data_IF_205739298967
#
_entry.id   IF_205739298967
#
_cell.length_a   1.000
_cell.length_b   1.000
_cell.length_c   1.000
_cell.angle_alpha   90.00
_cell.angle_beta   90.00
_cell.angle_gamma   90.00
#
_symmetry.space_group_name_H-M   'P 1'
#
loop_
_entity.id
_entity.type
_entity.pdbx_description
1 polymer ?
#
# COMPACT_ATOMS: atom_id res chain seq x y z
N UNK A 1 12.47 -22.21 16.52
CA UNK A 1 12.07 -23.68 15.44
C UNK A 1 12.48 -23.81 14.23
N UNK A 2 13.63 -24.30 13.49
CA UNK A 2 14.00 -24.46 12.65
C UNK A 2 13.20 -25.00 11.33
N UNK A 3 12.54 -24.45 10.56
CA UNK A 3 11.75 -25.07 9.31
C UNK A 3 12.89 -24.86 8.39
N UNK A 4 12.86 -26.04 7.39
CA UNK A 4 13.49 -26.35 6.76
C UNK A 4 13.93 -25.68 5.41
N UNK A 5 13.29 -24.29 5.59
CA UNK A 5 13.79 -23.23 4.54
C UNK A 5 14.24 -22.67 4.84
N UNK A 6 14.94 -22.12 6.16
CA UNK A 6 15.61 -20.32 7.06
C UNK A 6 16.83 -20.71 6.04
N UNK A 7 17.54 -21.69 5.47
CA UNK A 7 18.57 -21.53 4.70
C UNK A 7 18.72 -20.94 3.60
N UNK A 8 17.48 -20.70 2.67
CA UNK A 8 17.20 -19.86 1.53
C UNK A 8 16.58 -18.54 2.10
N UNK A 9 15.78 -18.71 3.33
CA UNK A 9 15.11 -17.04 3.38
C UNK A 9 15.97 -16.12 4.44
N UNK A 10 17.58 -16.82 4.77
CA UNK A 10 18.33 -15.86 5.56
C UNK A 10 17.36 -15.09 6.83
N UNK A 11 16.11 -15.70 7.47
CA UNK A 11 15.60 -15.03 8.33
C UNK A 11 16.25 -15.09 9.90
N UNK A 12 16.94 -15.63 10.21
CA UNK A 12 17.59 -16.68 11.25
C UNK A 12 19.23 -15.47 11.25
N UNK A 13 19.35 -14.49 10.44
CA UNK A 13 20.48 -13.46 10.68
C UNK A 13 20.36 -12.57 11.19
N UNK A 14 20.90 -12.18 12.70
CA UNK A 14 20.90 -11.03 13.49
C UNK A 14 21.37 -9.91 12.70
N UNK A 15 20.68 -8.84 12.76
CA UNK A 15 21.05 -7.64 12.74
C UNK A 15 20.45 -6.38 13.85
N UNK A 16 21.08 -5.85 13.85
CA UNK A 16 20.75 -4.87 15.02
C UNK A 16 19.37 -4.54 14.74
N UNK A 17 19.22 -3.36 13.26
CA UNK A 17 18.14 -2.71 12.74
C UNK A 17 16.91 -3.60 12.96
N UNK A 18 17.16 -5.09 12.69
CA UNK A 18 15.89 -6.10 12.65
C UNK A 18 15.35 -5.55 14.01
N UNK A 19 16.08 -5.93 15.11
CA UNK A 19 15.79 -5.64 16.56
C UNK A 19 15.25 -4.91 16.81
N UNK A 20 15.85 -3.80 16.75
CA UNK A 20 15.15 -2.37 17.04
C UNK A 20 13.72 -1.87 16.18
N UNK A 21 13.59 -3.09 14.83
CA UNK A 21 12.29 -2.93 14.13
C UNK A 21 11.03 -3.89 15.14
N UNK A 22 11.82 -5.13 15.52
CA UNK A 22 10.78 -5.89 16.01
C UNK A 22 10.51 -5.24 17.93
N UNK A 23 11.73 -4.72 18.71
CA UNK A 23 11.34 -4.10 19.69
C UNK A 23 10.00 -3.14 19.70
N UNK A 24 10.40 -2.08 18.31
CA UNK A 24 9.21 -1.33 17.96
C UNK A 24 7.87 -2.08 17.49
N UNK A 25 7.57 -3.38 17.32
CA UNK A 25 6.69 -3.99 17.03
C UNK A 25 6.17 -4.38 18.24
N UNK A 26 6.97 -4.73 18.99
CA UNK A 26 6.38 -4.84 20.31
C UNK A 26 5.53 -3.97 21.14
N UNK A 27 6.13 -2.86 21.24
CA UNK A 27 5.76 -1.69 21.85
C UNK A 27 4.20 -0.99 21.26
N UNK A 28 4.17 -1.56 19.97
CA UNK A 28 2.99 -1.30 18.91
C UNK A 28 1.77 -2.62 19.53
N UNK A 29 2.26 -3.64 19.41
CA UNK A 29 1.54 -4.96 19.96
C UNK A 29 0.98 -4.69 21.13
N UNK A 30 1.81 -4.35 22.37
CA UNK A 30 0.97 -3.45 23.64
C UNK A 30 0.27 -2.72 23.86
N UNK A 31 0.26 -1.14 22.88
CA UNK A 31 0.15 -0.26 22.87
C UNK A 31 -1.54 -0.70 21.88
N UNK A 32 -1.39 -1.56 20.94
CA UNK A 32 -2.65 -1.86 20.67
C UNK A 32 -3.73 -3.16 21.21
N UNK A 33 -3.32 -3.29 22.78
CA UNK A 33 -3.86 -4.09 23.82
C UNK A 33 -3.93 -3.40 25.00
N UNK A 34 -3.98 -1.85 25.08
CA UNK A 34 -3.87 -1.02 26.59
C UNK A 34 -3.09 -1.16 27.31
N UNK A 35 -2.12 -1.44 27.26
CA UNK A 35 -0.92 -0.98 27.84
C UNK A 35 0.38 0.13 27.65
N UNK A 36 -1.04 1.24 27.88
CA UNK A 36 -0.13 2.53 27.30
C UNK A 36 0.98 2.82 28.32
N UNK A 37 1.27 1.80 29.56
CA UNK A 37 2.41 2.04 30.39
C UNK A 37 3.56 1.42 30.21
N UNK A 38 3.54 0.13 29.00
CA UNK A 38 4.41 -0.71 28.09
C UNK A 38 6.03 0.25 28.16
N UNK A 39 6.81 -0.46 28.66
CA UNK A 39 8.42 -0.30 28.21
C UNK A 39 8.90 -1.24 28.35
N UNK A 40 9.97 -1.48 27.69
CA UNK A 40 11.17 -2.22 27.14
C UNK A 40 12.27 -1.52 27.87
N UNK A 41 13.21 -2.29 29.15
CA UNK A 41 13.88 -1.55 30.55
C UNK A 41 15.07 -1.93 29.98
N UNK A 42 15.31 -3.22 28.98
CA UNK A 42 16.78 -3.34 28.29
C UNK A 42 16.80 -4.34 27.18
N UNK A 43 17.52 -4.78 25.98
CA UNK A 43 17.74 -5.93 25.47
C UNK A 43 19.15 -6.10 25.57
N UNK A 44 19.42 -7.30 25.93
CA UNK A 44 20.58 -7.69 26.15
C UNK A 44 20.96 -9.01 24.53
N UNK A 45 22.07 -8.97 24.01
CA UNK A 45 22.55 -9.33 23.10
C UNK A 45 23.87 -10.62 23.16
N UNK A 46 23.67 -11.77 23.80
CA UNK A 46 24.65 -13.07 23.47
C UNK A 46 24.99 -13.76 22.62
N UNK A 47 26.47 -14.29 22.38
CA UNK A 47 26.59 -14.88 21.45
C UNK A 47 27.45 -16.12 21.92
N UNK A 48 27.21 -17.11 21.58
CA UNK A 48 28.29 -18.64 22.20
C UNK A 48 29.15 -18.22 21.63
N UNK A 49 30.33 -18.52 22.85
CA UNK A 49 31.59 -18.89 22.15
C UNK A 49 32.11 -19.74 20.94
N UNK A 50 31.23 -20.35 20.23
CA UNK A 50 31.24 -21.08 19.25
C UNK A 50 30.88 -20.46 17.56
N UNK A 51 30.46 -19.33 18.07
CA UNK A 51 29.60 -17.79 17.45
C UNK A 51 28.45 -18.78 16.38
N UNK A 52 28.03 -19.85 17.11
CA UNK A 52 26.96 -20.42 15.73
C UNK A 52 25.53 -20.29 16.69
N UNK A 53 24.96 -19.69 17.99
CA UNK A 53 23.73 -19.04 18.32
C UNK A 53 23.86 -17.80 18.92
N UNK A 54 22.73 -17.19 18.68
CA UNK A 54 23.03 -15.88 19.33
C UNK A 54 21.35 -15.91 20.01
N UNK A 55 21.39 -15.67 21.48
CA UNK A 55 20.29 -15.12 22.28
C UNK A 55 20.50 -13.65 22.47
N UNK A 56 18.59 -13.52 22.53
CA UNK A 56 18.29 -11.88 22.55
C UNK A 56 17.73 -11.89 23.58
N UNK A 57 17.67 -11.34 25.12
CA UNK A 57 17.01 -10.87 25.84
C UNK A 57 16.35 -10.25 26.41
N UNK A 58 15.07 -9.90 26.07
CA UNK A 58 14.09 -8.43 26.44
C UNK A 58 13.31 -8.75 27.81
N UNK A 59 14.04 -7.27 28.75
CA UNK A 59 13.61 -7.31 29.98
C UNK A 59 11.96 -5.99 29.38
N UNK A 60 10.90 -6.67 29.70
CA UNK A 60 9.76 -5.55 29.92
C UNK A 60 9.25 -5.11 31.33
N UNK A 61 8.50 -4.21 30.86
CA UNK A 61 7.71 -3.92 32.29
C UNK A 61 6.52 -3.62 31.47
N UNK A 62 5.10 -4.50 31.95
CA UNK A 62 3.98 -4.48 30.81
C UNK A 62 3.09 -3.04 31.55
N UNK A 63 2.79 -2.77 32.55
CA UNK A 63 1.83 -1.51 32.88
C UNK A 63 0.63 -2.52 32.92
N UNK A 64 -0.65 -1.43 33.62
CA UNK A 64 -2.10 -1.72 33.77
C UNK A 64 -2.81 -2.00 32.55
N UNK A 65 -3.80 -1.89 32.03
CA UNK A 65 -4.22 -2.07 30.67
C UNK A 65 -5.52 -1.48 31.28
N UNK A 66 -5.06 -0.05 30.08
CA UNK A 66 -6.14 1.28 29.99
C UNK A 66 -7.38 0.68 28.89
N UNK A 67 -8.48 1.22 29.89
CA UNK A 67 -10.06 1.05 28.70
C UNK A 67 -10.25 3.16 28.69
N UNK A 68 -10.85 2.89 27.52
CA UNK A 68 -11.30 4.35 26.67
C UNK A 68 -12.67 5.01 28.33
N UNK A 69 -11.96 5.58 28.86
CA UNK A 69 -13.19 6.67 29.58
C UNK A 69 -14.19 7.55 28.61
N UNK A 70 -13.63 7.95 27.37
CA UNK A 70 -14.46 8.60 26.73
C UNK A 70 -13.46 9.40 25.35
N UNK A 71 -14.51 10.16 25.14
CA UNK A 71 -13.57 11.17 23.90
C UNK A 71 -14.71 12.04 23.21
N UNK A 72 -13.62 13.50 22.78
CA UNK A 72 -14.38 14.67 22.70
C UNK A 72 -13.83 14.92 21.00
N UNK A 73 -14.80 16.03 20.46
CA UNK A 73 -13.97 16.48 18.73
C UNK A 73 -14.12 17.95 19.39
N UNK A 74 -12.64 18.14 18.79
CA UNK A 74 -12.22 20.27 19.35
C UNK A 74 -12.07 20.10 17.93
N UNK A 75 -11.41 22.02 17.71
CA UNK A 75 -10.97 22.62 17.21
C UNK A 75 -12.32 23.15 15.77
N UNK A 76 -11.69 23.32 14.43
CA UNK A 76 -12.48 23.44 13.37
C UNK A 76 -13.19 22.30 12.35
N UNK A 77 -14.32 21.90 12.76
CA UNK A 77 -14.83 20.90 12.32
C UNK A 77 -15.90 20.99 10.79
N UNK A 78 -14.93 22.32 10.04
CA UNK A 78 -15.27 22.57 8.68
C UNK A 78 -17.25 22.63 8.55
N UNK A 79 -18.05 22.33 9.42
CA UNK A 79 -19.34 22.03 9.39
C UNK A 79 -20.24 20.67 9.09
N UNK A 80 -18.65 19.36 9.28
CA UNK A 80 -18.75 18.13 9.00
C UNK A 80 -18.42 17.37 10.65
N UNK A 81 -18.80 18.12 11.68
CA UNK A 81 -19.28 17.37 13.06
C UNK A 81 -19.80 15.99 13.23
N UNK A 82 -20.57 15.96 12.93
CA UNK A 82 -21.38 15.19 12.81
C UNK A 82 -20.95 13.70 11.90
N UNK A 83 -20.62 14.01 10.75
CA UNK A 83 -19.82 12.90 9.93
C UNK A 83 -19.08 12.31 10.54
N UNK A 84 -18.35 12.93 11.25
CA UNK A 84 -16.74 13.17 12.10
C UNK A 84 -16.99 12.03 13.08
N UNK A 85 -18.02 12.53 13.95
CA UNK A 85 -18.26 11.72 14.97
C UNK A 85 -18.99 10.46 15.03
N UNK A 86 -19.63 10.14 13.50
CA UNK A 86 -19.82 8.81 13.16
C UNK A 86 -19.03 8.24 12.63
N UNK A 87 -17.71 8.63 12.33
CA UNK A 87 -16.26 7.51 12.43
C UNK A 87 -15.78 6.83 13.58
N UNK A 88 -16.43 7.74 14.81
CA UNK A 88 -15.28 7.02 15.96
C UNK A 88 -16.48 5.97 16.28
N UNK A 89 -15.59 4.96 16.28
CA UNK A 89 -16.10 3.48 16.39
C UNK A 89 -15.75 3.32 18.27
N UNK A 90 -15.17 3.98 19.00
CA UNK A 90 -14.86 3.85 20.18
C UNK A 90 -16.22 3.56 21.66
N UNK A 91 -15.84 2.66 21.71
CA UNK A 91 -16.93 2.28 23.03
C UNK A 91 -16.38 2.69 24.47
N UNK A 92 -17.44 2.98 25.30
CA UNK A 92 -16.45 3.28 26.45
C UNK A 92 -16.43 2.10 27.36
N UNK A 93 -15.73 1.75 27.94
CA UNK A 93 -14.98 1.05 28.34
C UNK A 93 -14.39 -0.47 28.11
N UNK A 94 -14.61 -0.33 26.60
CA UNK A 94 -13.83 -0.96 25.44
C UNK A 94 -12.18 -0.91 26.23
N UNK A 95 -11.21 -1.87 25.85
CA UNK A 95 -9.92 -2.11 25.82
C UNK A 95 -8.92 -1.04 24.74
N UNK A 96 -8.02 0.26 25.50
CA UNK A 96 -7.42 1.22 24.34
C UNK A 96 -7.09 0.33 23.41
N UNK A 97 -7.17 1.02 22.11
CA UNK A 97 -5.90 0.13 20.75
C UNK A 97 -5.82 1.29 20.32
N UNK A 98 -4.30 1.69 20.18
CA UNK A 98 -3.67 2.94 19.62
C UNK A 98 -3.90 2.70 18.17
N UNK A 99 -3.91 1.23 17.45
CA UNK A 99 -4.36 0.97 16.35
C UNK A 99 -5.78 1.37 15.80
N UNK A 100 -6.83 1.25 16.31
CA UNK A 100 -8.20 1.82 16.21
C UNK A 100 -8.22 3.44 16.42
N UNK A 101 -7.41 4.11 17.22
CA UNK A 101 -7.47 5.70 17.28
C UNK A 101 -6.67 6.02 16.09
N UNK A 102 -5.76 5.34 15.40
CA UNK A 102 -4.80 5.96 14.32
C UNK A 102 -5.79 5.24 12.75
N UNK A 103 -6.29 4.44 13.06
CA UNK A 103 -7.59 4.26 12.08
C UNK A 103 -8.36 5.39 11.67
N UNK A 104 -9.01 5.87 12.88
CA UNK A 104 -10.36 6.58 13.06
C UNK A 104 -9.66 8.35 12.65
N UNK A 105 -8.16 8.38 13.03
CA UNK A 105 -7.34 9.85 13.03
C UNK A 105 -7.52 9.82 10.88
N UNK A 106 -6.75 8.96 10.82
CA UNK A 106 -6.91 8.61 8.76
C UNK A 106 -8.12 8.59 8.22
N UNK A 107 -9.02 8.11 8.85
CA UNK A 107 -10.98 7.95 8.22
C UNK A 107 -11.43 9.33 8.27
N UNK A 108 -10.69 10.24 9.69
CA UNK A 108 -11.30 11.79 9.92
C UNK A 108 -10.42 12.68 8.79
N UNK A 109 -9.18 12.25 8.13
CA UNK A 109 -8.47 13.56 7.82
C UNK A 109 -8.71 12.93 6.48
N UNK A 110 -9.35 11.42 5.90
CA UNK A 110 -9.70 10.96 4.37
C UNK A 110 -11.13 12.24 4.37
N UNK A 111 -11.96 12.36 5.58
CA UNK A 111 -13.05 12.56 4.60
C UNK A 111 -13.12 13.83 4.81
N UNK A 112 -11.85 14.67 5.26
CA UNK A 112 -11.76 16.28 5.20
C UNK A 112 -11.07 16.39 4.04
N UNK A 113 -10.07 15.58 3.49
CA UNK A 113 -9.73 15.50 2.72
C UNK A 113 -10.24 15.26 1.16
N UNK A 114 -11.51 14.45 0.98
CA UNK A 114 -12.40 14.22 0.24
C UNK A 114 -13.02 15.60 -0.31
N UNK A 115 -13.55 16.18 0.49
CA UNK A 115 -14.21 17.94 0.84
C UNK A 115 -12.98 19.15 0.55
N UNK A 116 -11.76 18.67 -0.12
CA UNK A 116 -11.03 19.70 -0.70
C UNK A 116 -9.94 20.09 0.23
N UNK A 117 -9.71 19.72 1.64
CA UNK A 117 -8.89 19.92 2.63
C UNK A 117 -7.47 18.90 2.24
N UNK A 118 -6.57 19.10 1.44
CA UNK A 118 -6.14 18.32 0.91
C UNK A 118 -4.65 18.21 2.46
N UNK A 119 -4.38 19.36 3.30
CA UNK A 119 -3.84 19.57 4.42
C UNK A 119 -4.27 19.71 5.48
N UNK A 120 -5.44 18.66 5.97
CA UNK A 120 -6.42 18.58 6.86
C UNK A 120 -5.65 17.80 8.07
N UNK A 121 -5.68 18.10 8.84
CA UNK A 121 -4.91 17.49 10.46
C UNK A 121 -5.86 17.18 11.62
N UNK A 122 -6.17 15.95 11.74
CA UNK A 122 -6.40 15.19 13.01
C UNK A 122 -5.44 14.93 13.77
N UNK A 123 -5.38 15.28 15.02
CA UNK A 123 -4.47 15.41 16.09
C UNK A 123 -5.12 14.50 17.41
N UNK A 124 -4.80 13.39 17.33
CA UNK A 124 -5.43 12.48 18.92
C UNK A 124 -4.52 12.30 19.84
N UNK A 125 -5.32 13.23 20.61
CA UNK A 125 -4.48 13.53 22.06
C UNK A 125 -5.01 12.62 23.38
N UNK A 126 -4.00 12.05 24.00
CA UNK A 126 -4.83 11.09 24.85
C UNK A 126 -4.27 11.81 26.33
N UNK A 127 -4.79 11.68 27.15
CA UNK A 127 -5.34 12.05 28.25
C UNK A 127 -5.12 11.27 29.25
N UNK A 128 -4.10 10.64 30.45
CA UNK A 128 -4.36 9.16 30.96
C UNK A 128 -4.61 9.71 32.55
N UNK A 129 -5.77 8.63 33.14
CA UNK A 129 -6.00 8.92 34.23
C UNK A 129 -5.46 7.64 35.14
N UNK A 130 -4.70 7.34 35.65
CA UNK A 130 -3.58 6.68 35.89
C UNK A 130 -4.36 5.84 37.53
N UNK A 131 -5.53 6.82 38.10
CA UNK A 131 -5.95 5.97 39.36
C UNK A 131 -7.38 5.00 38.19
N UNK A 132 -7.66 5.62 37.70
CA UNK A 132 -8.88 4.65 37.12
C UNK A 132 -8.99 3.75 35.99
N UNK A 133 -7.29 3.85 35.94
CA UNK A 133 -6.95 3.01 34.60
C UNK A 133 -7.73 3.17 33.12
N UNK A 134 -8.32 4.63 33.45
CA UNK A 134 -8.96 5.53 32.04
C UNK A 134 -8.13 6.12 31.19
N UNK A 135 -8.84 6.47 29.90
CA UNK A 135 -7.99 7.40 28.86
C UNK A 135 -9.22 7.87 28.29
N UNK A 136 -9.28 9.18 28.47
CA UNK A 136 -9.80 10.59 27.52
C UNK A 136 -9.32 10.84 26.28
N UNK A 137 -9.72 10.69 24.89
CA UNK A 137 -9.13 10.95 23.94
C UNK A 137 -9.71 11.99 23.24
N UNK A 138 -8.99 13.15 22.67
CA UNK A 138 -9.64 14.42 22.45
C UNK A 138 -8.83 14.00 20.79
N UNK A 139 -9.74 14.13 19.57
CA UNK A 139 -9.65 14.11 18.58
C UNK A 139 -9.92 15.63 18.26
N UNK A 140 -8.35 16.60 17.70
CA UNK A 140 -8.41 18.32 17.48
C UNK A 140 -7.81 18.10 16.10
N UNK A 141 -9.32 18.91 15.71
CA UNK A 141 -9.79 18.63 13.98
C UNK A 141 -8.98 20.08 13.40
N UNK A 142 -8.17 20.29 12.51
CA UNK A 142 -7.40 21.68 11.65
C UNK A 142 -7.59 20.77 10.42
N UNK A 143 -8.84 21.88 9.77
CA UNK A 143 -9.04 21.19 8.11
C UNK A 143 -8.43 21.95 7.04
N UNK A 144 -7.75 22.98 7.84
CA UNK A 144 -6.67 24.02 6.81
C UNK A 144 -7.73 24.68 5.58
N UNK A 145 -7.21 24.24 4.16
CA UNK A 145 -7.62 25.49 3.26
C UNK A 145 -8.06 24.55 1.96
N UNK A 146 -9.06 25.12 1.66
CA UNK A 146 -9.57 23.95 0.51
C UNK A 146 -8.31 24.23 -0.84
N UNK A 147 -8.39 23.12 -1.16
CA UNK A 147 -7.13 23.31 -2.38
C UNK A 147 -7.58 22.66 -3.83
N UNK A 148 -7.35 23.52 -4.47
CA UNK A 148 -7.92 23.26 -6.32
C UNK A 148 -6.38 22.44 -6.75
N UNK A 149 -6.90 21.66 -7.79
CA UNK A 149 -5.60 20.52 -8.30
C UNK A 149 -5.66 21.34 -9.87
N UNK A 150 -4.26 22.33 -9.88
CA UNK A 150 -4.26 23.17 -11.28
C UNK A 150 -3.96 22.14 -12.16
N UNK A 151 -3.20 21.27 -12.43
CA UNK A 151 -3.07 21.08 -13.29
C UNK A 151 -2.28 19.12 -12.28
N UNK A 152 -2.13 18.21 -13.15
CA UNK A 152 -1.41 16.62 -12.59
C UNK A 152 -0.22 16.50 -13.62
N UNK A 153 0.76 16.05 -13.12
CA UNK A 153 2.11 15.80 -13.54
C UNK A 153 2.95 14.64 -13.13
N UNK A 154 3.36 14.12 -14.29
CA UNK A 154 4.18 12.40 -13.89
C UNK A 154 5.43 12.79 -14.31
N UNK A 155 6.27 11.99 -13.70
CA UNK A 155 7.74 12.64 -13.58
C UNK A 155 8.50 10.57 -13.37
N UNK A 156 9.59 10.73 -14.17
CA UNK A 156 10.24 8.75 -13.67
C UNK A 156 9.54 7.85 -14.99
N UNK A 157 8.56 8.41 -15.92
CA UNK A 157 8.35 7.54 -17.10
C UNK A 157 8.48 8.10 -18.05
N UNK A 158 9.74 7.12 -18.55
CA UNK A 158 10.79 7.32 -19.30
C UNK A 158 10.50 6.70 -20.74
N UNK A 159 9.89 5.33 -20.78
CA UNK A 159 9.16 4.39 -21.41
C UNK A 159 7.89 4.61 -21.66
N UNK A 160 6.75 4.99 -20.76
CA UNK A 160 5.88 4.73 -20.48
C UNK A 160 5.40 6.33 -21.16
N UNK A 161 4.50 5.57 -22.08
CA UNK A 161 3.47 7.27 -22.02
C UNK A 161 2.85 7.79 -21.51
N UNK A 162 2.95 9.36 -21.68
CA UNK A 162 1.98 9.88 -20.08
C UNK A 162 0.72 9.41 -20.53
N UNK A 163 0.09 9.76 -21.73
CA UNK A 163 -1.19 9.42 -21.55
C UNK A 163 -1.94 7.80 -21.09
N UNK A 164 -0.80 7.22 -21.20
CA UNK A 164 -0.84 5.82 -20.32
C UNK A 164 -1.15 5.64 -18.93
N UNK A 165 -0.29 6.78 -18.10
CA UNK A 165 -0.61 6.92 -16.78
C UNK A 165 -1.71 8.43 -16.36
N UNK A 166 -2.18 9.38 -16.97
CA UNK A 166 -2.90 9.98 -17.39
C UNK A 166 -4.30 9.57 -16.91
N UNK A 167 -4.79 8.35 -18.00
CA UNK A 167 -6.36 7.71 -18.20
C UNK A 167 -6.38 6.85 -16.86
N UNK A 168 -5.21 6.38 -15.87
CA UNK A 168 -5.39 5.98 -14.29
C UNK A 168 -6.23 6.92 -13.51
N UNK A 169 -5.89 8.15 -13.63
CA UNK A 169 -6.60 9.64 -13.00
C UNK A 169 -8.20 9.56 -12.51
N UNK A 170 -8.37 9.52 -11.39
CA UNK A 170 -9.41 9.54 -11.09
C UNK A 170 -9.64 11.42 -10.74
N UNK A 171 -9.06 11.56 -9.83
CA UNK A 171 -8.38 12.90 -9.72
C UNK A 171 -8.74 13.53 -10.98
N UNK A 172 -9.18 15.26 -11.25
CA UNK A 172 -9.40 15.76 -11.96
C UNK A 172 -8.42 17.13 -12.06
N UNK A 173 -8.19 17.46 -13.12
CA UNK A 173 -7.58 18.45 -13.19
C UNK A 173 -8.26 20.20 -13.41
N UNK A 174 -8.37 21.02 -12.41
CA UNK A 174 -9.04 22.07 -12.08
C UNK A 174 -10.35 21.94 -11.01
N UNK A 175 -10.14 20.89 -11.06
CA UNK A 175 -11.06 20.12 -9.86
C UNK A 175 -10.85 20.64 -8.53
N UNK A 176 -11.37 20.43 -7.22
CA UNK A 176 -11.58 20.29 -6.06
C UNK A 176 -10.63 19.04 -5.55
N UNK A 177 -9.13 19.15 -4.52
CA UNK A 177 -8.70 18.15 -4.17
C UNK A 177 -9.57 16.92 -3.70
N UNK A 178 -9.29 15.70 -3.64
CA UNK A 178 -9.99 14.41 -2.99
C UNK A 178 -8.95 13.43 -2.80
N UNK A 179 -8.72 13.57 -1.07
CA UNK A 179 -7.64 12.08 -1.14
C UNK A 179 -8.38 10.92 -1.37
N UNK A 180 -9.38 10.67 -1.90
CA UNK A 180 -10.10 9.03 -2.26
C UNK A 180 -9.60 8.97 -3.57
N UNK A 181 -10.08 10.13 -4.65
CA UNK A 181 -9.29 10.21 -5.66
C UNK A 181 -7.90 9.97 -6.10
N UNK A 182 -6.95 10.74 -5.21
CA UNK A 182 -5.74 10.74 -5.39
C UNK A 182 -5.08 8.80 -4.82
N UNK A 183 -5.71 8.28 -3.79
CA UNK A 183 -5.64 7.48 -3.79
C UNK A 183 -5.60 6.08 -4.51
N UNK A 184 -6.93 6.18 -5.15
CA UNK A 184 -7.10 5.23 -6.07
C UNK A 184 -6.32 5.53 -7.45
N UNK A 185 -6.15 6.68 -7.64
CA UNK A 185 -5.19 6.63 -8.85
C UNK A 185 -3.94 6.26 -8.38
N UNK A 186 -3.36 6.23 -7.24
CA UNK A 186 -2.00 5.93 -7.13
C UNK A 186 -1.93 4.34 -6.98
N UNK A 187 -3.35 3.65 -6.94
CA UNK A 187 -3.78 2.41 -6.56
C UNK A 187 -3.73 1.36 -8.00
N UNK A 188 -4.79 2.42 -8.81
CA UNK A 188 -4.74 2.22 -10.23
C UNK A 188 -3.13 2.19 -11.15
N UNK A 189 -2.73 3.29 -10.94
CA UNK A 189 -1.34 3.36 -11.09
C UNK A 189 0.37 2.09 -11.07
N UNK A 190 -0.17 1.77 -9.53
CA UNK A 190 0.38 0.39 -9.24
C UNK A 190 -0.26 -1.01 -9.86
N UNK A 191 -1.38 -0.94 -9.87
CA UNK A 191 -2.11 -1.93 -10.69
C UNK A 191 -1.63 -2.52 -11.69
N UNK A 192 -0.97 -1.39 -12.54
CA UNK A 192 -0.66 -1.47 -14.06
C UNK A 192 0.61 -2.68 -14.18
N UNK A 193 1.37 -3.02 -13.52
CA UNK A 193 2.00 -4.29 -12.83
C UNK A 193 3.62 -3.83 -13.68
N UNK A 194 3.87 -2.72 -14.51
CA UNK A 194 5.28 -2.23 -14.88
C UNK A 194 5.85 -0.85 -14.19
N UNK A 195 5.12 -0.66 -12.71
CA UNK A 195 5.47 0.51 -11.95
C UNK A 195 6.30 -0.26 -10.74
N UNK A 196 7.36 0.34 -10.22
CA UNK A 196 7.68 -0.08 -9.37
C UNK A 196 7.52 0.37 -7.98
N UNK A 197 7.19 1.80 -8.15
CA UNK A 197 6.86 2.31 -7.08
C UNK A 197 6.04 3.35 -7.93
N UNK A 198 5.36 4.53 -7.00
CA UNK A 198 3.91 5.65 -7.22
C UNK A 198 4.01 6.86 -6.16
N UNK A 199 4.94 7.72 -6.57
CA UNK A 199 4.56 8.39 -4.80
C UNK A 199 3.27 9.51 -5.43
N UNK A 200 2.52 10.39 -5.30
CA UNK A 200 1.57 11.50 -5.28
C UNK A 200 2.30 12.63 -4.28
N UNK A 201 2.83 14.03 -4.94
CA UNK A 201 3.49 14.87 -3.77
C UNK A 201 2.40 15.59 -4.67
N UNK A 202 2.11 16.27 -3.84
CA UNK A 202 1.15 17.84 -3.39
C UNK A 202 2.31 19.24 -3.49
N UNK A 203 2.49 20.15 -4.79
CA UNK A 203 3.05 21.14 -5.15
C UNK A 203 2.47 22.54 -5.08
N UNK A 204 3.25 22.87 -3.76
CA UNK A 204 1.90 24.27 -3.91
C UNK A 204 2.16 25.45 -5.30
N UNK A 205 1.60 26.27 -5.43
CA UNK A 205 1.81 27.08 -6.57
C UNK A 205 2.15 28.11 -6.14
N UNK A 206 3.24 28.85 -6.42
CA UNK A 206 3.54 30.14 -6.05
C UNK A 206 2.66 30.89 -6.35
N UNK A 207 2.39 32.20 -5.38
CA UNK A 207 1.21 32.89 -5.59
C UNK A 207 -0.05 32.86 -5.66
N UNK A 208 -0.24 31.57 -5.49
CA UNK A 208 -2.20 31.23 -5.45
C UNK A 208 -2.06 30.08 -4.24
N UNK A 209 -1.99 30.44 -2.74
CA UNK A 209 -2.34 29.88 -2.18
C UNK A 209 -3.60 28.95 -1.65
N UNK A 210 -4.37 28.53 -2.36
CA UNK A 210 -5.31 28.01 -2.54
C UNK A 210 -5.06 26.46 -4.12
N UNK A 211 -4.41 26.41 -4.26
CA UNK A 211 -3.95 26.07 -5.76
C UNK A 211 -2.55 24.83 -5.34
N UNK A 212 -2.59 23.49 -6.42
CA UNK A 212 -1.66 22.81 -5.49
C UNK A 212 -1.73 22.25 -7.55
N UNK A 213 -0.05 21.75 -7.74
CA UNK A 213 0.33 20.64 -8.81
C UNK A 213 0.22 19.35 -8.17
N UNK A 214 -0.22 18.38 -8.32
CA UNK A 214 -0.36 17.10 -8.06
C UNK A 214 0.61 16.32 -8.87
N UNK A 215 1.95 16.13 -8.78
CA UNK A 215 2.70 15.38 -8.97
C UNK A 215 2.89 13.87 -8.85
N UNK A 216 2.99 13.17 -9.79
CA UNK A 216 3.22 11.46 -9.53
C UNK A 216 4.57 11.39 -9.81
N UNK A 217 5.15 11.24 -8.58
CA UNK A 217 6.64 10.48 -8.86
C UNK A 217 6.41 9.24 -9.47
N UNK A 218 7.00 8.69 -10.91
CA UNK A 218 6.52 7.15 -10.95
C UNK A 218 8.17 6.43 -10.96
N UNK A 219 8.50 5.58 -10.60
CA UNK A 219 9.47 4.17 -10.87
C UNK A 219 9.14 3.38 -12.01
N UNK A 220 9.58 3.20 -12.77
CA UNK A 220 8.97 1.80 -13.76
C UNK A 220 10.17 0.64 -13.65
N UNK A 221 9.16 -0.28 -13.99
CA UNK A 221 9.60 -2.01 -13.66
C UNK A 221 9.72 -2.49 -14.73
N UNK A 222 10.22 -3.75 -15.20
CA UNK A 222 10.45 -4.75 -16.38
C UNK A 222 9.00 -4.73 -16.62
N UNK A 223 8.33 -4.54 -17.77
CA UNK A 223 7.15 -4.96 -18.31
C UNK A 223 7.36 -6.37 -19.18
N UNK A 224 8.70 -6.81 -19.41
CA UNK A 224 8.77 -7.94 -20.27
C UNK A 224 8.81 -8.73 -19.44
N UNK A 225 8.24 -9.79 -19.19
CA UNK A 225 8.25 -11.51 -18.77
C UNK A 225 8.49 -12.86 -19.55
N UNK A 226 9.45 -13.16 -19.11
CA UNK A 226 9.88 -14.46 -20.17
C UNK A 226 9.70 -15.43 -19.25
N UNK A 227 8.71 -16.68 -19.64
CA UNK A 227 8.86 -18.21 -18.86
C UNK A 227 9.10 -19.33 -19.60
N UNK A 228 9.59 -20.24 -18.93
CA UNK A 228 9.73 -21.38 -19.59
C UNK A 228 9.35 -22.49 -18.16
N UNK A 229 8.50 -23.95 -18.87
CA UNK A 229 7.85 -24.60 -18.23
C UNK A 229 8.25 -25.89 -18.48
N UNK A 230 8.69 -26.65 -18.03
CA UNK A 230 8.29 -28.26 -18.27
C UNK A 230 7.80 -28.97 -17.16
N UNK A 231 6.42 -29.86 -17.93
CA UNK A 231 5.51 -30.66 -17.01
C UNK A 231 5.81 -32.14 -17.84
N UNK A 232 4.88 -33.03 -17.03
CA UNK A 232 4.66 -34.43 -17.60
C UNK A 232 3.35 -34.80 -16.60
N UNK A 233 2.67 -34.91 -17.81
CA UNK A 233 1.19 -35.74 -17.69
C UNK A 233 0.91 -36.89 -18.02
N UNK A 234 0.19 -37.83 -17.92
CA UNK A 234 -0.14 -38.79 -18.12
C UNK A 234 -1.06 -39.32 -19.40
N UNK A 235 -1.22 -38.24 -20.04
CA UNK A 235 -2.19 -37.67 -21.22
C UNK A 235 -1.37 -37.34 -22.38
N UNK A 236 -0.15 -36.12 -22.04
CA UNK A 236 -0.03 -35.51 -22.52
C UNK A 236 1.64 -36.03 -23.16
N UNK A 237 2.53 -36.88 -22.04
CA UNK A 237 3.46 -37.06 -21.74
C UNK A 237 4.51 -35.59 -21.29
N UNK A 238 5.57 -35.62 -21.76
CA UNK A 238 6.58 -34.35 -21.70
C UNK A 238 5.69 -33.14 -22.29
N UNK A 239 5.13 -32.25 -21.20
CA UNK A 239 5.35 -31.12 -21.70
C UNK A 239 6.34 -29.81 -21.75
N UNK A 240 6.43 -29.18 -22.99
CA UNK A 240 7.79 -28.28 -22.92
C UNK A 240 6.80 -26.82 -23.03
N UNK A 241 6.63 -25.38 -22.64
CA UNK A 241 6.19 -24.65 -23.12
C UNK A 241 7.26 -23.49 -23.06
N UNK A 242 6.93 -22.28 -23.63
CA UNK A 242 7.79 -21.01 -23.63
C UNK A 242 7.11 -19.64 -23.63
N UNK A 243 7.28 -19.12 -22.60
CA UNK A 243 6.48 -17.26 -23.68
C UNK A 243 7.35 -16.20 -23.36
N UNK A 244 6.99 -15.56 -24.01
CA UNK A 244 7.17 -14.21 -23.69
C UNK A 244 6.12 -12.78 -24.05
N UNK A 245 5.83 -12.21 -22.89
CA UNK A 245 4.49 -11.00 -22.54
C UNK A 245 5.57 -9.89 -22.33
N UNK A 246 4.96 -9.09 -22.82
CA UNK A 246 5.57 -7.62 -22.87
C UNK A 246 3.89 -6.61 -22.53
N UNK A 247 3.80 -6.73 -21.47
CA UNK A 247 2.55 -6.11 -21.01
C UNK A 247 2.38 -4.41 -21.14
N UNK A 248 3.60 -3.53 -21.33
CA UNK A 248 3.26 -2.09 -21.67
C UNK A 248 4.28 -2.09 -23.20
N UNK A 249 3.80 -2.88 -24.15
CA UNK A 249 4.59 -2.85 -25.45
C UNK A 249 4.85 -1.80 -25.87
N UNK A 250 6.19 -0.84 -25.99
CA UNK A 250 6.75 0.58 -26.94
C UNK A 250 6.25 1.63 -26.00
N UNK A 251 5.91 1.51 -24.23
CA UNK A 251 5.32 2.15 -23.50
C UNK A 251 3.51 2.83 -23.68
N UNK A 252 3.07 1.76 -24.59
CA UNK A 252 1.49 2.55 -25.29
C UNK A 252 0.57 1.86 -24.32
N UNK A 253 0.79 0.77 -23.28
CA UNK A 253 -0.18 0.09 -22.11
C UNK A 253 -0.48 -1.22 -22.51
N UNK A 254 -0.19 -1.30 -24.12
CA UNK A 254 -1.08 -2.43 -24.73
C UNK A 254 0.25 -3.64 -24.45
N UNK A 255 -0.80 -4.61 -24.54
CA UNK A 255 0.21 -6.20 -23.99
C UNK A 255 0.41 -6.58 -25.55
N UNK A 256 1.63 -7.39 -25.94
CA UNK A 256 1.72 -8.58 -26.85
C UNK A 256 2.70 -9.60 -26.02
N UNK A 257 1.81 -10.61 -26.64
CA UNK A 257 2.76 -11.80 -26.11
C UNK A 257 2.44 -13.11 -27.32
N UNK A 258 3.38 -14.17 -27.57
CA UNK A 258 4.08 -15.28 -28.05
C UNK A 258 4.11 -16.14 -27.08
N UNK A 259 3.64 -17.12 -27.25
CA UNK A 259 3.42 -18.84 -26.39
C UNK A 259 3.29 -19.55 -27.25
N UNK A 260 4.75 -20.93 -27.10
CA UNK A 260 5.21 -22.29 -27.59
C UNK A 260 4.85 -23.26 -26.80
N UNK A 261 3.82 -24.17 -26.82
CA UNK A 261 3.74 -25.09 -26.20
C UNK A 261 4.29 -26.45 -27.35
N UNK A 262 4.60 -27.63 -26.48
CA UNK A 262 4.47 -28.91 -27.12
C UNK A 262 4.54 -29.93 -26.54
N UNK A 263 3.85 -31.27 -26.57
CA UNK A 263 3.51 -32.30 -26.22
C UNK A 263 3.47 -33.06 -26.71
N UNK A 264 3.26 -34.26 -26.54
CA UNK A 264 3.09 -35.87 -27.15
C UNK A 264 2.31 -35.49 -28.05
N UNK A 265 0.85 -35.04 -27.62
CA UNK A 265 -0.20 -35.02 -28.14
C UNK A 265 -0.56 -33.48 -29.10
N UNK A 266 0.19 -32.48 -28.72
CA UNK A 266 -0.29 -31.53 -29.67
C UNK A 266 1.07 -30.31 -29.67
N UNK A 267 0.85 -29.47 -30.67
CA UNK A 267 2.33 -28.24 -30.58
C UNK A 267 1.57 -27.05 -30.83
N UNK A 268 1.04 -26.20 -30.34
CA UNK A 268 0.93 -24.97 -29.91
C UNK A 268 1.39 -24.11 -30.28
N UNK A 269 1.30 -22.69 -31.17
CA UNK A 269 1.67 -21.64 -31.39
C UNK A 269 0.46 -20.48 -30.76
N UNK A 270 1.17 -19.48 -29.79
CA UNK A 270 0.11 -18.52 -29.67
C UNK A 270 0.41 -17.23 -29.75
N UNK A 271 -0.22 -15.92 -30.35
CA UNK A 271 0.71 -14.58 -30.45
C UNK A 271 -1.12 -13.91 -30.05
N UNK A 272 -0.74 -12.88 -29.04
CA UNK A 272 -2.26 -12.32 -28.10
C UNK A 272 -1.46 -10.79 -28.36
N UNK A 273 -2.46 -10.09 -28.85
CA UNK A 273 -2.42 -8.74 -28.74
C UNK A 273 -3.79 -7.95 -27.66
N UNK A 274 -3.41 -7.14 -26.97
CA UNK A 274 -4.23 -7.11 -25.92
C UNK A 274 -4.21 -5.21 -25.53
N UNK A 275 -5.19 -4.27 -26.14
CA UNK A 275 -5.20 -3.16 -25.59
C UNK A 275 -6.82 -2.53 -24.51
N UNK A 276 -6.08 -1.93 -23.49
CA UNK A 276 -7.04 -2.22 -22.47
C UNK A 276 -8.29 -0.83 -22.92
N UNK A 277 -7.75 0.05 -23.59
CA UNK A 277 -8.04 1.35 -23.69
C UNK A 277 -8.41 1.63 -25.73
N UNK A 278 -9.19 0.53 -26.35
CA UNK A 278 -8.98 0.46 -27.59
C UNK A 278 -10.03 2.09 -27.38
N UNK A 279 -10.74 2.25 -26.64
CA UNK A 279 -11.73 3.76 -27.05
C UNK A 279 -11.71 4.26 -25.40
N UNK A 280 -12.28 5.69 -25.75
CA UNK A 280 -12.22 6.94 -25.01
C UNK A 280 -13.35 6.31 -23.20
N UNK A 281 -14.15 5.15 -23.39
CA UNK A 281 -14.91 4.52 -22.52
C UNK A 281 -14.65 3.62 -22.00
N UNK A 282 -13.60 3.52 -21.90
CA UNK A 282 -12.51 1.87 -21.52
C UNK A 282 -13.49 0.56 -22.16
N UNK A 283 -13.16 0.28 -23.21
CA UNK A 283 -13.59 -0.48 -24.08
C UNK A 283 -12.16 -0.98 -24.00
N UNK A 284 -11.88 -2.46 -23.91
CA UNK A 284 -11.31 -3.60 -24.11
C UNK A 284 -10.98 -4.01 -26.01
N UNK A 285 -9.76 -3.89 -26.44
CA UNK A 285 -10.07 -4.63 -27.74
C UNK A 285 -9.11 -5.91 -27.52
N UNK A 286 -8.79 -7.44 -28.27
CA UNK A 286 -7.71 -8.04 -27.98
C UNK A 286 -8.31 -9.26 -29.38
N UNK A 287 -6.97 -9.75 -29.58
CA UNK A 287 -6.72 -10.10 -30.36
C UNK A 287 -6.01 -11.94 -30.19
N UNK A 288 -6.58 -12.87 -30.76
CA UNK A 288 -5.99 -14.12 -30.16
C UNK A 288 -5.86 -14.77 -31.87
N UNK A 289 -4.90 -15.19 -32.35
CA UNK A 289 -3.96 -16.19 -33.14
C UNK A 289 -3.37 -17.16 -32.57
N UNK A 290 -3.76 -18.19 -32.93
CA UNK A 290 -3.00 -19.77 -32.82
C UNK A 290 -3.22 -20.72 -33.55
N UNK A 291 -2.04 -21.58 -33.79
CA UNK A 291 -2.26 -22.49 -34.60
C UNK A 291 -2.02 -24.30 -33.61
N UNK A 292 -2.64 -24.79 -33.86
CA UNK A 292 -2.55 -26.14 -33.24
C UNK A 292 -2.41 -27.43 -34.57
N UNK A 293 -1.16 -27.98 -33.82
CA UNK A 293 -0.96 -29.47 -34.55
C UNK A 293 -1.08 -30.41 -33.44
N UNK A 294 -1.94 -31.51 -34.38
CA UNK A 294 -2.11 -32.28 -33.54
C UNK A 294 -0.84 -33.74 -33.93
N UNK A 295 -0.45 -34.16 -33.01
CA UNK A 295 1.05 -35.38 -33.88
C UNK A 295 -0.03 -37.13 -33.54
N UNK A 296 -0.30 -36.66 -34.67
CA UNK A 296 -0.91 -38.84 -34.60
C UNK A 296 0.55 -39.68 -34.58
#
# INVERSE_FOLDING_TARGET
KTTLFSWFTSSDQYSKEKLDADIESLKSYYFDRGYLEFKVNSSQVSITPDKKHIYIDIYVSEGPVYRVGGFELTGNLAGKGQELRKLITLQKSEIFSRQKILAIDRQMTKVLGDDGYAYANVDPRTKLDKKSHSVWINFTVNPGRLIYIRRIEFSGNSRTAEYVLRREMRQMEGGLFSASNVEESGRRLQNLGYLKSVEPQLKPVPGSPNEADLQYNVKEDSSAAASFNVGYSQLDHFIVGAAVNESNFLGTGKAVGVQFNNSSYSRTYNFNYFDPYFTDNNVSFGLNAYAQYTNQ
#
